data_IF_061102357660
#
_entry.id   IF_061102357660
#
_cell.length_a   1.000
_cell.length_b   1.000
_cell.length_c   1.000
_cell.angle_alpha   90.00
_cell.angle_beta   90.00
_cell.angle_gamma   90.00
#
_symmetry.space_group_name_H-M   'P 1'
#
loop_
_entity.id
_entity.type
_entity.pdbx_description
1 polymer ?
#
# COMPACT_ATOMS: atom_id res chain seq x y z
N UNK A 1 44.38 31.93 -1.72
CA UNK A 1 43.62 30.78 -1.18
C UNK A 1 42.50 30.32 -1.16
N UNK A 2 41.58 30.45 -1.96
CA UNK A 2 40.02 30.19 -1.48
C UNK A 2 39.12 29.86 -3.10
N UNK A 3 39.54 29.17 -3.29
CA UNK A 3 38.67 28.38 -4.64
C UNK A 3 38.64 26.54 -4.46
N UNK A 4 39.77 26.18 -4.14
CA UNK A 4 39.64 24.73 -3.82
C UNK A 4 38.65 24.04 -2.79
N UNK A 5 38.21 24.82 -1.08
CA UNK A 5 37.73 23.87 -0.51
C UNK A 5 35.97 24.47 -0.57
N UNK A 6 35.83 25.69 -1.05
CA UNK A 6 34.21 25.73 -1.75
C UNK A 6 34.18 24.92 -2.75
N UNK A 7 34.66 24.14 -3.74
CA UNK A 7 34.36 22.85 -4.64
C UNK A 7 34.51 21.48 -3.83
N UNK A 8 34.74 20.93 -3.08
CA UNK A 8 34.66 19.69 -2.22
C UNK A 8 32.93 19.73 -1.69
N UNK A 9 32.68 20.97 -0.67
CA UNK A 9 31.91 20.72 0.07
C UNK A 9 30.64 21.37 -0.81
N UNK A 10 30.60 22.27 -1.87
CA UNK A 10 29.44 22.31 -3.01
C UNK A 10 29.07 21.07 -3.94
N UNK A 11 30.79 20.19 -4.30
CA UNK A 11 30.62 18.94 -4.88
C UNK A 11 29.80 18.09 -4.04
N UNK A 12 30.30 17.84 -2.99
CA UNK A 12 29.58 16.98 -1.91
C UNK A 12 28.15 17.74 -1.98
N UNK A 13 28.00 18.74 -1.66
CA UNK A 13 26.26 19.17 -1.54
C UNK A 13 25.36 18.61 -2.55
N UNK A 14 25.86 18.37 -3.73
CA UNK A 14 25.44 18.67 -5.40
C UNK A 14 25.14 17.14 -4.74
N UNK A 15 26.41 15.94 -5.23
CA UNK A 15 26.30 14.64 -4.79
C UNK A 15 25.03 14.38 -4.05
N UNK A 16 25.03 14.82 -2.84
CA UNK A 16 23.88 14.34 -1.49
C UNK A 16 23.05 14.74 -1.72
N UNK A 17 22.25 16.10 -2.71
CA UNK A 17 21.21 16.33 -3.19
C UNK A 17 20.43 15.31 -3.88
N UNK A 18 21.43 15.31 -5.02
CA UNK A 18 21.20 14.18 -6.31
C UNK A 18 21.05 12.60 -5.39
N UNK A 19 21.16 11.89 -4.18
CA UNK A 19 21.45 10.93 -3.62
C UNK A 19 20.36 10.65 -3.16
N UNK A 20 19.89 12.15 -1.87
CA UNK A 20 18.60 12.24 -1.59
C UNK A 20 17.49 12.18 -2.54
N UNK A 21 17.35 12.83 -3.07
CA UNK A 21 16.16 12.96 -4.07
C UNK A 21 15.98 11.74 -4.84
N UNK A 22 16.77 11.14 -5.08
CA UNK A 22 17.08 9.25 -5.90
C UNK A 22 16.36 8.67 -4.50
N UNK A 23 16.48 8.39 -3.84
CA UNK A 23 16.75 7.59 -2.47
C UNK A 23 14.98 7.90 -2.26
N UNK A 24 14.66 9.47 -1.99
CA UNK A 24 13.52 9.67 -1.68
C UNK A 24 12.22 9.29 -2.42
N UNK A 25 12.61 9.44 -3.96
CA UNK A 25 11.43 8.95 -4.76
C UNK A 25 11.17 7.63 -5.57
N UNK A 26 11.92 6.79 -4.71
CA UNK A 26 12.02 5.20 -4.82
C UNK A 26 11.18 4.81 -3.86
N UNK A 27 12.00 5.41 -2.10
CA UNK A 27 11.19 5.21 -1.15
C UNK A 27 9.38 5.41 -1.63
N UNK A 28 9.29 6.69 -1.76
CA UNK A 28 7.39 7.49 -2.60
C UNK A 28 7.28 6.36 -2.97
N UNK A 29 7.74 5.72 -4.34
CA UNK A 29 7.05 4.56 -4.92
C UNK A 29 6.81 3.09 -4.39
N UNK A 30 7.55 3.08 -3.55
CA UNK A 30 7.72 1.42 -3.05
C UNK A 30 6.64 1.87 -1.39
N UNK A 31 6.37 3.16 -1.06
CA UNK A 31 5.27 3.34 0.04
C UNK A 31 4.22 4.05 -0.89
N UNK A 32 4.01 3.62 -2.09
CA UNK A 32 2.88 4.09 -3.00
C UNK A 32 2.48 2.61 -3.22
N UNK A 33 3.50 1.55 -3.80
CA UNK A 33 3.10 0.22 -4.99
C UNK A 33 2.97 -0.85 -3.79
N UNK A 34 3.16 -0.73 -2.03
CA UNK A 34 3.22 -1.80 -1.37
C UNK A 34 1.90 -1.96 -0.80
N UNK A 35 0.48 -1.71 -0.98
CA UNK A 35 -0.43 -2.39 -1.22
C UNK A 35 -1.21 -3.39 -1.96
N UNK A 36 -0.37 -3.12 -3.28
CA UNK A 36 -0.79 -3.88 -4.31
C UNK A 36 -0.79 -5.74 -4.55
N UNK A 37 -1.62 -6.22 -4.56
CA UNK A 37 -1.83 -8.04 -4.73
C UNK A 37 -1.63 -7.99 -6.00
N UNK A 38 -0.77 -9.12 -6.12
CA UNK A 38 -0.25 -9.74 -7.46
C UNK A 38 -0.79 -10.60 -8.11
N UNK A 39 -1.22 -11.41 -7.06
CA UNK A 39 -2.09 -12.58 -7.14
C UNK A 39 -3.05 -13.07 -5.59
N UNK A 40 -4.49 -13.02 -6.39
CA UNK A 40 -5.14 -13.70 -4.78
C UNK A 40 -5.88 -14.65 -5.17
N UNK A 41 -6.02 -16.21 -3.90
CA UNK A 41 -6.52 -17.25 -4.16
C UNK A 41 -7.14 -17.31 -2.80
N UNK A 42 -8.77 -17.75 -3.48
CA UNK A 42 -9.31 -18.15 -2.51
C UNK A 42 -10.37 -18.86 -2.65
N UNK A 43 -10.76 -20.53 -2.15
CA UNK A 43 -11.16 -21.19 -2.38
C UNK A 43 -12.89 -21.20 -1.42
N UNK A 44 -13.92 -21.13 -2.04
CA UNK A 44 -15.15 -21.28 -1.92
C UNK A 44 -15.43 -22.01 -0.53
N UNK A 45 -15.90 -21.63 0.39
CA UNK A 45 -16.33 -21.75 1.79
C UNK A 45 -15.01 -21.76 2.89
N UNK A 46 -13.84 -21.16 2.46
CA UNK A 46 -12.93 -21.33 3.19
C UNK A 46 -12.96 -19.40 4.24
N UNK A 47 -12.59 -19.99 4.89
CA UNK A 47 -12.44 -18.53 5.88
C UNK A 47 -10.84 -17.74 5.82
N UNK A 48 -10.36 -18.34 5.21
CA UNK A 48 -8.73 -17.64 4.85
C UNK A 48 -8.58 -17.46 3.56
N UNK A 49 -7.95 -16.29 3.04
CA UNK A 49 -7.61 -16.58 1.62
C UNK A 49 -6.53 -15.91 1.31
N UNK A 50 -5.42 -16.55 0.43
CA UNK A 50 -3.78 -16.22 0.22
C UNK A 50 -4.08 -14.68 -0.48
N UNK A 51 -2.94 -14.14 -0.21
CA UNK A 51 -2.07 -13.27 -1.33
C UNK A 51 -1.01 -13.29 -0.83
N UNK A 52 -0.43 -12.75 -2.60
CA UNK A 52 0.85 -12.64 -3.36
C UNK A 52 1.20 -11.50 -2.89
N UNK A 53 1.59 -10.85 -2.12
CA UNK A 53 2.54 -9.48 -2.30
C UNK A 53 3.76 -9.65 -2.97
N UNK A 54 4.27 -8.47 -3.45
CA UNK A 54 5.70 -8.02 -3.91
C UNK A 54 6.69 -7.79 -2.52
N UNK A 55 7.77 -7.67 -2.06
CA UNK A 55 8.28 -7.25 -0.99
C UNK A 55 9.13 -6.15 -1.83
N UNK A 56 9.80 -5.32 -0.74
CA UNK A 56 10.43 -4.47 -1.66
C UNK A 56 12.17 -4.74 -2.38
N UNK A 57 12.32 -5.88 -2.02
CA UNK A 57 13.19 -6.42 -3.65
C UNK A 57 12.85 -7.41 -4.33
N UNK A 58 11.37 -6.90 -4.79
CA UNK A 58 10.49 -7.52 -5.59
C UNK A 58 10.48 -9.12 -5.94
N UNK A 59 10.74 -9.81 -4.31
CA UNK A 59 10.08 -11.33 -3.90
C UNK A 59 8.69 -11.46 -3.89
N UNK A 60 8.40 -12.53 -4.21
CA UNK A 60 6.61 -13.08 -4.17
C UNK A 60 6.44 -13.35 -2.24
N UNK A 61 6.33 -12.95 -1.61
CA UNK A 61 5.51 -13.23 -0.49
C UNK A 61 4.59 -13.27 -0.43
N UNK A 62 3.68 -14.81 -0.47
CA UNK A 62 2.70 -15.45 0.10
C UNK A 62 2.04 -14.65 1.33
N UNK A 63 1.16 -14.33 1.47
CA UNK A 63 0.50 -13.95 3.37
C UNK A 63 -0.87 -14.46 3.30
N UNK A 64 -1.71 -15.69 4.33
CA UNK A 64 -2.53 -15.87 4.31
C UNK A 64 -3.31 -15.20 5.35
N UNK A 65 -4.41 -14.56 4.88
CA UNK A 65 -5.33 -13.88 6.02
C UNK A 65 -6.64 -14.34 6.17
N UNK A 66 -7.17 -13.83 7.74
CA UNK A 66 -8.46 -14.23 7.96
C UNK A 66 -9.48 -13.07 7.35
N UNK A 67 -11.18 -13.67 7.23
CA UNK A 67 -11.68 -12.60 6.68
C UNK A 67 -11.71 -11.89 8.08
N UNK A 68 -12.11 -12.44 9.51
CA UNK A 68 -11.98 -12.16 10.61
C UNK A 68 -11.00 -10.42 10.93
N UNK A 69 -10.12 -10.31 10.22
CA UNK A 69 -8.82 -9.56 10.11
C UNK A 69 -9.01 -8.67 9.34
N UNK A 70 -10.08 -8.28 8.95
CA UNK A 70 -10.33 -7.83 7.83
C UNK A 70 -10.37 -6.33 8.23
N UNK A 71 -10.15 -4.96 8.40
CA UNK A 71 -10.92 -3.83 8.58
C UNK A 71 -10.81 -2.90 8.11
N UNK A 72 -11.73 -1.69 7.95
CA UNK A 72 -11.27 -0.43 7.42
C UNK A 72 -9.71 -0.07 7.54
N UNK A 73 -9.74 0.39 5.91
CA UNK A 73 -8.48 1.17 6.05
C UNK A 73 -8.19 2.60 6.76
N UNK A 74 -7.90 3.02 7.82
CA UNK A 74 -7.58 4.67 8.34
C UNK A 74 -6.80 4.65 7.84
N UNK A 75 -6.62 5.36 6.33
CA UNK A 75 -5.03 5.56 6.07
C UNK A 75 -5.74 7.16 4.51
N UNK A 76 -5.01 7.86 4.95
CA UNK A 76 -5.02 8.85 3.94
C UNK A 76 -3.96 8.14 2.34
N UNK A 77 -3.57 7.26 2.39
CA UNK A 77 -3.08 6.49 1.21
C UNK A 77 -4.04 6.41 0.50
N UNK A 78 -3.62 6.56 -1.10
CA UNK A 78 -4.17 6.56 -2.40
C UNK A 78 -4.51 4.78 -2.41
N UNK A 79 -5.80 3.91 -2.89
CA UNK A 79 -5.33 2.91 -3.49
C UNK A 79 -5.01 1.91 -2.13
N UNK A 80 -6.25 1.97 -1.60
CA UNK A 80 -5.66 0.72 -0.33
C UNK A 80 -7.43 0.08 -0.33
N UNK A 81 -7.59 -0.99 -0.39
CA UNK A 81 -9.01 -1.58 -0.23
C UNK A 81 -9.72 -2.16 1.29
N UNK A 82 -8.50 -2.14 1.75
CA UNK A 82 -8.45 -2.94 3.57
C UNK A 82 -7.36 -3.09 4.38
N UNK A 83 -7.40 -3.20 5.57
CA UNK A 83 -6.32 -3.50 6.33
C UNK A 83 -6.39 -4.88 7.07
N UNK A 84 -5.52 -5.52 7.21
CA UNK A 84 -5.65 -6.95 7.50
C UNK A 84 -4.10 -7.20 8.30
N UNK A 85 -4.03 -7.47 10.08
CA UNK A 85 -2.85 -7.69 10.43
C UNK A 85 -1.46 -6.66 10.22
N UNK A 86 -1.95 -5.55 10.41
CA UNK A 86 -1.41 -4.68 10.39
C UNK A 86 -0.65 -3.72 9.16
N UNK A 87 -1.06 -4.99 8.38
CA UNK A 87 -0.64 -4.09 6.50
C UNK A 87 -2.12 -3.34 5.79
N UNK A 88 -1.62 -2.81 4.72
CA UNK A 88 -2.59 -2.88 3.96
C UNK A 88 -2.59 -2.90 2.42
N UNK A 89 -4.09 -3.29 2.25
CA UNK A 89 -3.70 -4.59 1.03
C UNK A 89 -4.93 -3.40 -0.09
N UNK A 90 -4.69 -3.76 -1.36
CA UNK A 90 -5.21 -3.08 -2.78
C UNK A 90 -5.57 -4.32 -3.71
N UNK A 91 -6.92 -4.00 -3.98
CA UNK A 91 -7.05 -4.95 -4.72
C UNK A 91 -8.81 -4.20 -5.93
N UNK A 92 -8.28 -4.34 -6.90
CA UNK A 92 -8.62 -4.07 -8.12
C UNK A 92 -9.76 -4.13 -8.38
N UNK A 93 -11.09 -3.79 -8.32
CA UNK A 93 -12.40 -4.03 -8.32
C UNK A 93 -12.93 -4.37 -9.65
N UNK A 94 -11.93 -3.95 -10.74
CA UNK A 94 -12.76 -3.91 -12.08
C UNK A 94 -12.12 -5.12 -12.69
N UNK A 95 -10.93 -5.48 -12.15
CA UNK A 95 -10.15 -6.79 -12.74
C UNK A 95 -10.10 -7.74 -12.14
N UNK A 96 -10.82 -7.94 -11.08
CA UNK A 96 -10.80 -9.17 -10.08
C UNK A 96 -12.40 -9.91 -10.43
N UNK A 97 -12.01 -11.47 -10.84
CA UNK A 97 -13.04 -12.41 -11.72
C UNK A 97 -13.75 -12.31 -10.56
N UNK A 98 -13.50 -12.70 -9.62
CA UNK A 98 -14.66 -13.40 -8.20
C UNK A 98 -15.43 -12.47 -7.13
N UNK A 99 -16.27 -11.68 -7.76
CA UNK A 99 -16.90 -11.08 -7.19
C UNK A 99 -17.66 -10.91 -5.77
N UNK A 100 -18.09 -12.18 -5.79
CA UNK A 100 -18.39 -12.77 -4.12
C UNK A 100 -17.29 -12.66 -3.25
N UNK A 101 -15.93 -12.62 -3.55
CA UNK A 101 -14.93 -12.33 -3.10
C UNK A 101 -14.46 -11.11 -2.95
N UNK A 102 -14.98 -10.33 -3.72
CA UNK A 102 -14.80 -9.04 -3.61
C UNK A 102 -15.40 -8.02 -2.79
N UNK A 103 -16.47 -8.59 -2.59
CA UNK A 103 -17.71 -8.16 -1.97
C UNK A 103 -17.30 -8.36 -0.24
N UNK A 104 -16.40 -9.38 -0.06
CA UNK A 104 -15.86 -9.99 1.35
C UNK A 104 -14.83 -8.84 1.65
N UNK A 105 -14.28 -8.83 0.71
CA UNK A 105 -12.81 -8.15 1.24
C UNK A 105 -13.02 -6.33 0.94
N UNK A 106 -14.35 -5.86 0.96
CA UNK A 106 -14.81 -4.37 0.96
C UNK A 106 -15.40 -4.39 1.70
N UNK A 107 -14.77 -4.00 3.50
CA UNK A 107 -15.75 -3.84 4.13
C UNK A 107 -16.53 -2.44 3.77
N UNK A 108 -18.01 -2.82 3.88
CA UNK A 108 -18.82 -1.42 3.82
C UNK A 108 -18.32 -0.76 5.23
N UNK A 109 -18.44 0.90 4.76
CA UNK A 109 -18.20 1.85 5.71
C UNK A 109 -19.05 1.66 6.94
N UNK A 110 -18.97 1.49 8.23
CA UNK A 110 -20.44 1.63 8.87
C UNK A 110 -20.70 3.40 7.98
N UNK A 111 -22.15 3.31 7.15
CA UNK A 111 -22.63 4.59 7.61
C UNK A 111 -23.21 5.40 8.44
N UNK A 112 -21.77 6.50 8.56
CA UNK A 112 -22.32 7.44 9.64
C UNK A 112 -23.12 7.92 8.91
N UNK A 113 -24.57 7.81 9.67
CA UNK A 113 -26.10 9.01 9.13
C UNK A 113 -25.22 10.25 9.26
N UNK A 114 -25.03 10.62 8.53
CA UNK A 114 -24.49 12.19 8.61
C UNK A 114 -25.79 13.28 9.32
N UNK A 115 -25.42 13.34 10.58
CA UNK A 115 -26.38 14.51 11.88
C UNK A 115 -26.82 15.52 10.97
N UNK A 116 -26.82 15.39 9.61
CA UNK A 116 -27.11 17.20 8.93
C UNK A 116 -28.03 16.76 8.13
N UNK A 117 -29.00 15.47 8.72
CA UNK A 117 -30.44 15.24 7.64
C UNK A 117 -31.74 16.51 8.08
N UNK A 118 -31.25 17.17 9.11
CA UNK A 118 -32.14 18.10 10.06
C UNK A 118 -32.01 19.06 10.33
N UNK A 119 -30.83 20.07 9.44
CA UNK A 119 -30.94 21.52 10.31
C UNK A 119 -31.24 22.36 8.74
#
# INVERSE_FOLDING_TARGET
MSSTDSNVILKGAVASTVIFFSASTTAALHWFVSPYIHKLRWKPGSDSFEVEMMSWLATFMPKTIKFADIKHPDTNRPYVTFKANGNFYFVDAEHCPNKALLAKLTPQKPTHESAFKNL
#
